data_IF_626562222781
#
_entry.id   IF_626562222781
#
_cell.length_a   1.000
_cell.length_b   1.000
_cell.length_c   1.000
_cell.angle_alpha   90.00
_cell.angle_beta   90.00
_cell.angle_gamma   90.00
#
_symmetry.space_group_name_H-M   'P 1'
#
loop_
_entity.id
_entity.type
_entity.pdbx_description
1 polymer ?
#
# COMPACT_ATOMS: atom_id res chain seq x y z
N UNK A 1 -13.60 -4.41 5.24
CA UNK A 1 -13.58 -3.00 5.54
C UNK A 1 -12.24 -2.59 5.50
N UNK A 2 -11.45 -2.01 4.45
CA UNK A 2 -10.30 -1.21 3.76
C UNK A 2 -10.39 -0.07 3.04
N UNK A 3 -9.15 0.61 2.94
CA UNK A 3 -8.75 1.65 2.52
C UNK A 3 -9.11 0.90 0.87
N UNK A 4 -9.34 2.50 0.04
CA UNK A 4 -9.36 1.38 -1.31
C UNK A 4 -7.90 0.91 -2.05
N UNK A 5 -7.06 1.74 -1.78
CA UNK A 5 -5.92 0.97 -1.95
C UNK A 5 -5.51 -0.93 -1.30
N UNK A 6 -6.01 -1.09 -0.61
CA UNK A 6 -6.14 -2.26 -0.13
C UNK A 6 -6.94 -3.15 -0.74
N UNK A 7 -6.27 -4.16 -1.44
CA UNK A 7 -7.00 -4.94 -2.40
C UNK A 7 -6.76 -6.22 -2.25
N UNK A 8 -7.94 -7.33 -1.36
CA UNK A 8 -7.67 -8.53 -1.37
C UNK A 8 -7.61 -9.24 -2.89
N UNK A 9 -6.41 -10.47 -2.65
CA UNK A 9 -6.43 -11.32 -3.92
C UNK A 9 -7.26 -12.07 -4.13
N UNK A 10 -7.46 -12.46 -5.35
CA UNK A 10 -8.86 -13.69 -6.29
C UNK A 10 -8.87 -15.02 -5.25
N UNK A 11 -7.51 -15.33 -4.93
CA UNK A 11 -7.37 -16.59 -3.73
C UNK A 11 -8.36 -16.13 -2.64
N UNK A 12 -8.02 -15.29 -1.94
CA UNK A 12 -8.70 -14.78 -0.62
C UNK A 12 -9.66 -15.04 -1.15
N UNK A 13 -10.36 -13.96 -1.80
CA UNK A 13 -12.14 -14.10 -2.08
C UNK A 13 -12.84 -15.12 -2.08
N UNK A 14 -11.95 -16.02 -2.46
CA UNK A 14 -12.67 -17.51 -3.40
C UNK A 14 -12.92 -17.83 -2.16
N UNK A 15 -11.40 -18.18 -1.24
CA UNK A 15 -11.50 -18.94 -0.06
C UNK A 15 -12.82 -18.37 0.99
N UNK A 16 -12.55 -16.92 1.23
CA UNK A 16 -13.60 -16.57 2.03
C UNK A 16 -14.74 -16.79 2.06
N UNK A 17 -15.26 -17.03 0.22
CA UNK A 17 -16.95 -17.48 -0.30
C UNK A 17 -17.23 -18.89 0.29
N UNK A 18 -16.04 -19.85 0.22
CA UNK A 18 -16.36 -21.46 0.48
C UNK A 18 -16.41 -21.31 1.87
N UNK A 19 -16.20 -20.64 2.68
CA UNK A 19 -16.14 -21.11 4.45
C UNK A 19 -17.32 -20.42 5.22
N UNK A 20 -17.79 -21.52 5.75
CA UNK A 20 -19.33 -20.74 6.39
C UNK A 20 -19.02 -20.28 7.64
N UNK A 21 -17.94 -20.70 8.30
CA UNK A 21 -17.27 -20.24 9.70
C UNK A 21 -16.61 -19.61 10.07
N UNK A 22 -16.41 -18.63 9.21
CA UNK A 22 -15.57 -17.69 9.42
C UNK A 22 -15.48 -17.12 10.72
N UNK A 23 -14.38 -16.46 11.44
CA UNK A 23 -14.39 -15.66 12.86
C UNK A 23 -15.37 -14.31 12.38
N UNK A 24 -16.18 -13.46 13.35
CA UNK A 24 -16.69 -12.53 13.03
C UNK A 24 -15.99 -11.09 12.62
N UNK A 25 -15.01 -11.17 12.77
CA UNK A 25 -13.93 -10.27 12.41
C UNK A 25 -12.88 -10.74 12.11
N UNK A 26 -12.11 -11.00 10.72
CA UNK A 26 -10.90 -11.27 9.83
C UNK A 26 -9.78 -10.30 9.50
N UNK A 27 -8.87 -10.17 10.23
CA UNK A 27 -7.83 -8.97 9.88
C UNK A 27 -6.98 -9.57 8.49
N UNK A 28 -7.00 -9.17 7.39
CA UNK A 28 -5.91 -9.31 6.24
C UNK A 28 -4.91 -9.09 6.05
N UNK A 29 -4.01 -10.02 6.54
CA UNK A 29 -2.63 -9.93 5.76
C UNK A 29 -2.04 -9.33 4.16
N UNK A 30 -2.34 -8.24 3.87
CA UNK A 30 -1.64 -7.66 2.73
C UNK A 30 -0.27 -7.51 2.58
N UNK A 31 0.17 -7.95 1.22
CA UNK A 31 2.05 -7.34 0.93
C UNK A 31 1.74 -5.93 1.09
N UNK A 32 2.83 -5.29 1.16
CA UNK A 32 2.71 -3.54 1.76
C UNK A 32 4.00 -2.98 0.74
N UNK A 33 3.39 -2.23 -0.88
CA UNK A 33 3.95 -1.78 -1.34
C UNK A 33 3.85 -0.08 -1.59
N UNK A 34 5.03 0.72 -1.94
CA UNK A 34 4.97 1.87 -2.09
C UNK A 34 5.09 2.46 -3.36
N UNK A 35 5.01 3.28 -3.43
CA UNK A 35 4.52 4.09 -5.34
C UNK A 35 4.04 3.20 -6.75
N UNK A 36 5.05 1.74 -6.27
CA UNK A 36 4.51 0.76 -6.99
C UNK A 36 4.96 -0.62 -6.42
N UNK A 37 4.51 -1.63 -7.35
CA UNK A 37 4.61 -2.98 -6.88
C UNK A 37 5.99 -3.44 -7.26
N UNK A 38 7.20 -1.89 -7.56
CA UNK A 38 8.76 -2.81 -7.77
C UNK A 38 9.04 -2.50 -5.67
N UNK A 39 8.42 -1.70 -5.35
CA UNK A 39 8.92 -1.41 -3.94
C UNK A 39 8.11 -2.20 -2.76
N UNK A 40 8.40 -3.15 -2.47
CA UNK A 40 8.11 -3.97 -1.40
C UNK A 40 8.58 -3.31 -0.31
N UNK A 41 7.97 -2.76 0.53
CA UNK A 41 8.03 -2.31 1.63
C UNK A 41 7.97 -3.53 3.18
N UNK A 42 7.15 -4.36 2.90
CA UNK A 42 7.03 -5.82 4.42
C UNK A 42 5.89 -6.39 4.02
N UNK A 43 5.37 -7.43 4.61
CA UNK A 43 4.32 -7.73 4.72
C UNK A 43 3.38 -8.05 5.70
N UNK A 44 3.53 -6.43 6.84
CA UNK A 44 3.02 -6.07 7.73
C UNK A 44 1.80 -5.50 7.60
N UNK A 45 0.48 -4.93 6.25
CA UNK A 45 -0.48 -4.21 6.05
C UNK A 45 -1.42 -5.28 6.40
N UNK A 46 -1.89 -4.97 8.09
CA UNK A 46 -3.39 -5.88 8.55
C UNK A 46 -4.56 -5.47 8.79
N UNK A 47 -4.37 -3.84 8.32
CA UNK A 47 -5.69 -3.04 9.33
C UNK A 47 -6.80 -3.65 8.21
N UNK A 48 -7.09 -3.74 7.01
CA UNK A 48 -8.13 -4.39 6.12
C UNK A 48 -8.63 -5.77 6.41
N UNK A 49 -9.76 -5.59 7.10
CA UNK A 49 -10.74 -6.77 7.63
C UNK A 49 -12.02 -7.04 6.82
N UNK A 50 -12.23 -8.07 6.74
CA UNK A 50 -13.76 -9.08 6.44
C UNK A 50 -14.41 -9.03 7.89
N UNK A 51 -15.67 -8.65 7.52
CA UNK A 51 -16.33 -8.54 9.03
C UNK A 51 -17.92 -9.37 8.38
N UNK A 52 -18.26 -10.10 9.21
CA UNK A 52 -19.60 -10.82 9.35
C UNK A 52 -20.73 -9.50 9.74
N UNK A 53 -21.12 -9.49 8.66
CA UNK A 53 -22.09 -8.45 8.55
C UNK A 53 -23.52 -8.29 9.95
N UNK A 54 -23.39 -7.62 11.18
CA UNK A 54 -24.14 -7.37 11.53
C UNK A 54 -24.97 -6.20 11.74
N UNK A 55 -25.84 -5.75 10.95
CA UNK A 55 -26.99 -4.44 11.16
C UNK A 55 -26.95 -3.92 12.55
N UNK A 56 -26.39 -2.66 12.29
CA UNK A 56 -26.39 -1.56 13.82
C UNK A 56 -25.10 -1.98 14.37
N UNK A 57 -24.48 -3.15 14.01
CA UNK A 57 -23.13 -3.34 15.23
C UNK A 57 -21.77 -3.37 14.27
N UNK A 58 -21.63 -3.48 13.26
CA UNK A 58 -20.87 -3.02 12.08
C UNK A 58 -20.62 -1.72 11.62
N UNK A 59 -19.49 -1.41 12.04
CA UNK A 59 -19.14 0.09 11.62
C UNK A 59 -17.49 -0.10 11.30
N UNK A 60 -17.30 1.26 10.57
CA UNK A 60 -15.84 1.06 9.70
C UNK A 60 -14.99 1.51 11.24
N UNK A 61 -13.65 0.84 11.23
CA UNK A 61 -13.08 1.02 11.71
C UNK A 61 -11.16 0.54 11.05
N UNK A 62 -10.39 1.90 11.61
CA UNK A 62 -8.85 1.50 10.61
C UNK A 62 -8.00 1.24 12.10
N UNK A 63 -8.24 -0.19 13.48
CA UNK A 63 -7.21 -0.20 14.05
C UNK A 63 -7.49 -1.88 14.39
N UNK A 64 -7.26 -2.59 15.47
CA UNK A 64 -6.90 -3.83 15.62
C UNK A 64 -8.93 -4.23 16.44
N UNK A 65 -9.04 -4.87 15.71
CA UNK A 65 -10.30 -5.29 16.23
C UNK A 65 -10.70 -6.70 16.75
N UNK A 66 -9.39 -7.60 15.76
CA UNK A 66 -9.22 -8.79 16.60
C UNK A 66 -8.05 -9.42 16.44
N UNK A 67 -7.78 -10.87 16.79
CA UNK A 67 -6.27 -11.02 16.84
C UNK A 67 -6.11 -12.51 15.74
N UNK A 68 -7.23 -12.49 14.87
CA UNK A 68 -6.94 -13.50 13.86
C UNK A 68 -6.68 -12.97 12.59
N UNK A 69 -6.29 -13.41 12.18
CA UNK A 69 -5.08 -12.64 10.77
C UNK A 69 -4.88 -13.49 9.87
N UNK A 70 -5.41 -13.61 8.36
CA UNK A 70 -5.12 -14.46 7.35
C UNK A 70 -4.09 -13.87 6.59
N UNK A 71 -3.14 -14.69 6.73
CA UNK A 71 -1.70 -14.44 5.58
C UNK A 71 -1.96 -14.51 4.21
N UNK A 72 -1.11 -13.54 3.60
CA UNK A 72 -1.46 -13.68 2.01
C UNK A 72 -2.47 -13.30 1.45
N UNK A 73 -2.97 -12.50 1.79
CA UNK A 73 -4.37 -11.58 1.50
C UNK A 73 -4.51 -10.94 0.48
N UNK A 74 -3.98 -10.35 0.15
CA UNK A 74 -3.52 -9.41 -1.39
C UNK A 74 -2.71 -8.66 -0.95
N UNK A 75 -2.64 -7.23 -1.36
CA UNK A 75 -1.88 -6.35 -1.61
C UNK A 75 -2.26 -5.00 -0.73
N UNK A 76 -1.65 -3.86 -0.54
CA UNK A 76 -1.62 -2.55 0.12
C UNK A 76 -0.99 -2.08 -0.77
N UNK A 77 -1.10 -0.78 -2.04
CA UNK A 77 -0.36 -0.12 -2.52
C UNK A 77 -0.26 1.57 -1.80
N UNK A 78 0.35 1.53 -1.44
CA UNK A 78 0.60 3.66 -0.70
C UNK A 78 1.26 4.54 -2.24
N UNK A 79 0.37 5.56 -2.23
CA UNK A 79 0.95 6.23 -3.02
C UNK A 79 1.39 5.48 -4.67
N UNK A 80 0.69 4.43 -5.01
CA UNK A 80 0.82 3.97 -6.56
C UNK A 80 -0.40 4.65 -7.45
N UNK A 81 -0.27 6.29 -7.79
CA UNK A 81 -0.60 6.91 -8.68
C UNK A 81 0.41 6.79 -10.03
N UNK A 82 -0.84 7.53 -10.88
CA UNK A 82 -0.31 7.24 -12.14
C UNK A 82 0.22 9.08 -12.68
N UNK A 83 -0.17 10.18 -12.03
CA UNK A 83 -0.01 11.60 -12.11
C UNK A 83 1.12 11.78 -11.01
N UNK A 84 1.89 12.68 -10.97
CA UNK A 84 2.87 13.33 -9.76
C UNK A 84 1.68 14.50 -9.20
N UNK A 85 0.79 15.11 -9.25
CA UNK A 85 -0.43 15.79 -9.11
C UNK A 85 -0.68 15.11 -7.77
N UNK A 86 -1.35 13.76 -8.35
CA UNK A 86 -2.33 13.16 -7.64
C UNK A 86 -1.30 12.85 -6.30
N UNK A 87 0.02 12.73 -6.26
CA UNK A 87 1.04 12.55 -4.85
C UNK A 87 0.99 13.38 -3.87
N UNK A 88 1.34 14.84 -4.72
CA UNK A 88 1.01 16.42 -4.34
C UNK A 88 0.32 16.20 -3.46
N UNK A 89 -1.26 16.07 -4.03
CA UNK A 89 -2.25 16.39 -3.39
C UNK A 89 -2.47 15.09 -2.51
N UNK A 90 -2.29 13.95 -2.76
CA UNK A 90 -1.84 13.32 -0.96
C UNK A 90 -0.74 13.56 0.20
N UNK A 91 -0.15 14.58 -0.28
CA UNK A 91 1.04 14.83 0.57
C UNK A 91 0.56 16.18 0.67
N UNK A 92 -0.49 16.95 0.73
CA UNK A 92 -1.22 17.83 1.33
C UNK A 92 -2.66 17.61 1.84
N UNK A 93 -2.83 16.34 1.76
CA UNK A 93 -4.41 15.82 2.30
C UNK A 93 -3.67 15.67 3.82
N UNK A 94 -5.18 15.79 4.37
CA UNK A 94 -5.97 15.67 5.75
C UNK A 94 -4.26 14.56 6.69
N UNK A 95 -4.11 13.90 6.26
CA UNK A 95 -2.87 12.94 7.12
C UNK A 95 -1.63 12.90 7.17
N UNK A 96 -1.53 13.44 6.12
CA UNK A 96 -0.03 13.86 5.38
C UNK A 96 0.18 15.76 5.72
N UNK A 97 -0.68 16.41 5.56
CA UNK A 97 -0.38 18.00 5.28
C UNK A 97 0.83 18.56 6.51
N UNK A 98 1.05 17.56 7.68
CA UNK A 98 1.71 17.78 8.66
C UNK A 98 3.09 17.83 8.64
N UNK A 99 3.55 16.54 7.73
CA UNK A 99 4.82 15.99 7.04
C UNK A 99 5.49 17.25 6.01
N UNK A 100 4.57 18.00 5.54
CA UNK A 100 5.19 18.77 4.16
C UNK A 100 5.53 20.12 5.05
N UNK A 101 6.95 19.89 5.36
CA UNK A 101 8.16 21.00 6.21
C UNK A 101 8.41 21.84 5.51
N UNK A 102 8.58 21.84 4.16
CA UNK A 102 9.31 22.56 3.48
C UNK A 102 8.79 22.70 1.76
N UNK A 103 8.11 23.68 1.12
CA UNK A 103 7.81 23.90 0.08
C UNK A 103 8.60 22.76 -1.31
N UNK A 104 9.46 22.50 -1.19
CA UNK A 104 10.29 21.91 -2.09
C UNK A 104 10.05 20.20 -1.83
N UNK A 105 9.19 19.65 -0.99
CA UNK A 105 8.97 18.69 -0.82
C UNK A 105 8.04 18.25 -2.06
N UNK A 106 7.03 19.47 -2.20
CA UNK A 106 5.90 19.55 -3.36
C UNK A 106 6.46 19.73 -4.63
N UNK A 107 7.72 19.98 -5.03
CA UNK A 107 8.52 20.10 -6.00
C UNK A 107 8.25 19.27 -7.42
N UNK A 108 7.53 18.71 -8.51
CA UNK A 108 7.22 17.69 -9.24
C UNK A 108 8.10 17.08 -9.64
N UNK A 109 9.49 17.33 -10.14
CA UNK A 109 10.66 17.13 -10.14
C UNK A 109 11.51 16.19 -9.29
N UNK A 110 11.22 16.61 -7.97
CA UNK A 110 12.15 16.23 -6.91
C UNK A 110 10.92 14.53 -6.47
N UNK A 111 9.67 15.17 -6.57
CA UNK A 111 8.35 13.57 -6.11
C UNK A 111 9.02 12.91 -7.41
N UNK A 112 9.06 12.85 -8.74
CA UNK A 112 9.22 11.99 -9.67
C UNK A 112 10.40 11.43 -8.98
N UNK A 113 11.87 11.64 -8.94
CA UNK A 113 13.09 11.52 -8.54
C UNK A 113 12.97 10.95 -7.35
N UNK A 114 12.72 10.98 -6.41
CA UNK A 114 12.47 10.39 -5.34
C UNK A 114 11.82 9.28 -5.24
N UNK A 115 10.63 8.61 -5.68
CA UNK A 115 9.44 7.76 -5.96
C UNK A 115 10.22 6.93 -6.67
N UNK A 116 11.03 7.08 -8.00
CA UNK A 116 11.97 6.41 -8.78
C UNK A 116 13.14 5.69 -8.01
N UNK A 117 13.57 6.56 -7.16
CA UNK A 117 14.41 5.68 -5.79
C UNK A 117 14.37 5.07 -4.61
N UNK A 118 12.88 4.91 -4.26
CA UNK A 118 12.18 4.30 -3.46
C UNK A 118 12.52 4.44 -1.85
N UNK A 119 12.66 6.18 -2.28
CA UNK A 119 12.73 7.18 -1.18
C UNK A 119 11.77 7.66 -0.32
N UNK A 120 12.20 8.06 1.03
CA UNK A 120 10.79 8.78 1.71
C UNK A 120 10.42 10.06 0.89
N UNK A 121 9.20 10.48 0.93
CA UNK A 121 8.84 11.57 0.62
C UNK A 121 8.85 12.96 1.11
N UNK A 122 9.18 12.51 2.20
CA UNK A 122 9.31 13.94 3.36
C UNK A 122 10.18 13.89 4.17
N UNK A 123 11.81 12.55 3.68
CA UNK A 123 12.87 12.86 4.30
C UNK A 123 13.11 12.48 5.79
N UNK A 124 11.70 11.31 6.16
CA UNK A 124 11.36 11.07 7.50
C UNK A 124 12.18 9.94 7.53
N UNK A 125 12.22 9.41 9.36
CA UNK A 125 12.77 8.04 9.51
C UNK A 125 11.53 7.15 9.52
N UNK A 126 11.43 5.74 9.05
CA UNK A 126 10.82 4.81 9.30
C UNK A 126 10.10 4.45 10.47
N UNK A 127 8.82 4.46 10.54
CA UNK A 127 7.77 4.71 11.80
C UNK A 127 7.47 3.30 12.68
N UNK A 128 9.04 2.50 12.71
CA UNK A 128 9.26 1.30 13.70
C UNK A 128 9.32 1.42 15.11
N UNK A 129 8.90 0.55 15.59
CA UNK A 129 8.96 0.22 17.08
C UNK A 129 10.01 0.03 17.76
N UNK A 130 10.95 -0.88 17.34
CA UNK A 130 12.42 -1.26 17.23
C UNK A 130 13.08 -0.89 16.94
N UNK A 131 14.76 -0.68 17.25
CA UNK A 131 15.96 -0.59 16.63
C UNK A 131 16.07 -1.67 15.32
N UNK A 132 15.89 -2.61 15.67
CA UNK A 132 16.23 -3.45 14.76
C UNK A 132 15.26 -3.32 13.51
N UNK A 133 14.17 -3.10 13.57
CA UNK A 133 13.11 -2.39 12.10
C UNK A 133 13.52 -1.09 11.54
N UNK A 134 13.65 -0.17 12.41
CA UNK A 134 13.88 1.01 11.98
C UNK A 134 15.62 1.21 11.44
N UNK A 135 16.44 0.44 12.06
CA UNK A 135 17.89 0.37 10.87
C UNK A 135 17.41 -0.80 9.64
N UNK A 136 16.45 -1.47 9.58
CA UNK A 136 16.73 -2.42 8.76
C UNK A 136 15.69 -1.86 7.57
N UNK A 137 14.82 -1.21 8.31
CA UNK A 137 13.68 -0.31 6.99
C UNK A 137 14.65 1.19 6.56
N UNK A 138 15.53 1.15 7.45
CA UNK A 138 16.13 2.88 7.03
C UNK A 138 16.67 3.18 5.65
N UNK A 139 16.28 3.99 4.58
CA UNK A 139 16.94 3.87 3.90
C UNK A 139 15.78 3.50 2.76
N UNK A 140 16.70 3.97 1.14
CA UNK A 140 15.57 3.76 0.26
C UNK A 140 14.91 2.16 0.07
N UNK A 141 13.70 1.60 -0.52
CA UNK A 141 13.33 1.04 -0.40
C UNK A 141 14.32 -0.02 -1.97
N UNK A 142 14.50 -1.06 -1.66
CA UNK A 142 15.00 -1.77 -2.02
C UNK A 142 14.43 -2.52 -3.52
N UNK A 143 14.70 -2.16 -5.09
CA UNK A 143 14.14 -2.20 -6.35
C UNK A 143 14.07 -3.94 -6.20
N UNK A 144 12.52 -4.60 -6.65
CA UNK A 144 12.06 -5.94 -7.11
C UNK A 144 11.55 -5.93 -8.24
N UNK A 145 12.71 -6.72 -9.12
CA UNK A 145 12.10 -7.15 -10.45
C UNK A 145 10.72 -7.67 -10.63
N UNK A 146 10.54 -8.62 -9.70
CA UNK A 146 9.70 -9.81 -9.74
C UNK A 146 8.10 -8.96 -9.88
N UNK A 147 7.42 -10.00 -10.81
CA UNK A 147 6.02 -9.93 -11.21
C UNK A 147 5.32 -10.92 -10.83
N UNK A 148 5.55 -12.03 -9.58
CA UNK A 148 5.09 -13.07 -9.18
C UNK A 148 4.09 -12.66 -8.16
N UNK A 149 2.96 -13.47 -8.29
CA UNK A 149 2.02 -13.42 -7.26
C UNK A 149 1.42 -11.60 -7.46
N UNK A 150 1.42 -10.47 -8.79
CA UNK A 150 1.01 -9.58 -9.04
C UNK A 150 -0.44 -9.69 -9.24
N UNK A 151 -1.87 -8.84 -9.70
CA UNK A 151 -2.75 -9.38 -9.65
C UNK A 151 -2.56 -9.49 -11.57
N UNK A 152 -3.27 -10.61 -11.96
CA UNK A 152 -3.18 -10.76 -12.82
C UNK A 152 -3.67 -9.97 -13.92
N UNK A 153 -4.79 -9.07 -13.46
CA UNK A 153 -5.62 -8.23 -14.42
C UNK A 153 -4.73 -6.97 -14.60
N UNK A 154 -3.42 -6.78 -13.46
CA UNK A 154 -2.57 -5.93 -14.42
C UNK A 154 -1.63 -6.13 -14.98
N UNK A 155 -0.61 -7.57 -14.94
CA UNK A 155 -0.34 -8.30 -16.05
C UNK A 155 -0.65 -7.98 -17.58
N UNK A 156 -1.80 -8.57 -17.77
CA UNK A 156 -2.94 -8.82 -18.69
C UNK A 156 -3.12 -7.22 -19.48
N UNK A 157 -2.79 -6.20 -18.48
CA UNK A 157 -3.60 -4.46 -19.16
C UNK A 157 -1.88 -3.92 -18.52
N UNK A 158 -0.66 -4.37 -19.33
CA UNK A 158 0.48 -3.90 -18.79
C UNK A 158 0.78 -2.58 -19.53
N UNK A 159 0.40 -2.19 -20.95
CA UNK A 159 0.73 -1.03 -21.06
C UNK A 159 0.08 0.66 -20.41
N UNK A 160 -1.52 -0.54 -20.10
CA UNK A 160 -2.27 0.58 -19.33
C UNK A 160 -1.71 1.23 -17.62
N UNK A 161 -1.29 0.05 -17.01
CA UNK A 161 -0.59 0.21 -16.03
C UNK A 161 1.06 0.10 -15.78
N UNK A 162 2.08 0.17 -16.42
CA UNK A 162 3.03 -0.12 -16.67
C UNK A 162 3.70 0.90 -15.08
N UNK A 163 2.92 1.86 -15.12
CA UNK A 163 3.61 3.01 -13.76
C UNK A 163 3.65 2.24 -12.66
N UNK A 164 3.21 1.05 -12.42
CA UNK A 164 2.61 0.32 -11.16
C UNK A 164 3.85 -1.25 -11.50
N UNK A 165 4.06 -1.00 -12.82
CA UNK A 165 4.95 -2.45 -12.78
C UNK A 165 6.68 -2.36 -12.59
N UNK A 166 7.52 -2.85 -12.01
CA UNK A 166 8.81 -3.00 -12.10
C UNK A 166 9.99 -2.18 -13.03
N UNK A 167 10.76 -1.37 -13.22
CA UNK A 167 11.26 -0.73 -13.88
C UNK A 167 10.86 0.70 -14.72
N UNK A 168 9.70 1.14 -14.16
CA UNK A 168 8.51 1.57 -15.33
C UNK A 168 7.87 3.19 -14.43
N UNK A 169 9.07 3.28 -13.22
CA UNK A 169 8.71 4.31 -12.14
C UNK A 169 8.31 5.88 -12.71
N UNK A 170 8.09 6.24 -14.35
CA UNK A 170 8.38 7.03 -14.38
C UNK A 170 6.32 7.97 -14.25
N UNK A 171 6.28 8.74 -14.25
CA UNK A 171 4.36 9.09 -14.13
C UNK A 171 4.50 9.84 -14.89
N UNK A 172 3.33 10.04 -15.75
CA UNK A 172 2.43 10.61 -16.77
C UNK A 172 2.06 12.20 -16.03
N UNK A 173 3.06 13.36 -17.27
CA UNK A 173 2.19 14.53 -16.85
C UNK A 173 0.96 14.98 -17.35
N UNK A 174 0.13 15.40 -16.00
CA UNK A 174 -1.02 16.16 -16.58
C UNK A 174 -1.26 16.40 -18.07
#
# INVERSE_FOLDING_TARGET
>A
MSDVDEIPSRHTINLLRWCDDIPPILHLRLKNYLYSFEFLVDNNSWRASVHRYQSGKTKYAHYRQSDVILADAGWHCSFCFRHISEFIFKMKAYSHFDRVRFSHYLNPKRVQKVICKGADLFDMLPEEYTFKEIIGKMGPIPHSYSAVHLPSYLLENADKYKFLLPGNCLRDSD
#
